data_IF_490982241122
#
_entry.id   IF_490982241122
#
_cell.length_a   1.000
_cell.length_b   1.000
_cell.length_c   1.000
_cell.angle_alpha   90.00
_cell.angle_beta   90.00
_cell.angle_gamma   90.00
#
_symmetry.space_group_name_H-M   'P 1'
#
loop_
_entity.id
_entity.type
_entity.pdbx_description
1 polymer ?
#
# COMPACT_ATOMS: atom_id res chain seq x y z
N UNK A 1 -2.20 16.36 1.95
CA UNK A 1 -2.72 15.58 1.22
C UNK A 1 -3.87 15.74 1.26
N UNK A 2 -4.70 15.11 0.36
CA UNK A 2 -6.31 14.63 0.60
C UNK A 2 -6.21 13.29 1.26
N UNK A 3 -6.78 12.79 2.12
CA UNK A 3 -7.16 12.04 3.00
C UNK A 3 -8.70 11.40 3.69
N UNK A 4 -8.83 10.23 3.53
CA UNK A 4 -10.59 10.23 4.25
C UNK A 4 -10.23 9.70 6.20
N UNK A 5 -10.45 11.08 6.72
CA UNK A 5 -10.72 11.40 7.85
C UNK A 5 -10.97 9.49 8.79
N UNK A 6 -9.93 9.39 9.81
CA UNK A 6 -10.39 8.02 10.65
C UNK A 6 -11.37 8.44 11.35
N UNK A 7 -12.34 7.33 12.03
CA UNK A 7 -13.19 7.68 12.90
C UNK A 7 -12.30 7.95 14.05
N UNK A 8 -12.95 8.64 14.77
CA UNK A 8 -12.53 9.07 16.41
C UNK A 8 -12.58 8.24 17.36
N UNK A 9 -14.04 7.22 17.35
CA UNK A 9 -14.54 6.79 18.42
C UNK A 9 -14.22 5.31 17.63
N UNK A 10 -13.69 4.55 18.64
CA UNK A 10 -12.92 2.98 18.40
C UNK A 10 -13.88 1.98 18.26
N UNK A 11 -14.81 2.83 19.08
CA UNK A 11 -15.98 1.48 19.33
C UNK A 11 -17.26 1.15 18.18
N UNK A 12 -17.19 2.16 17.07
CA UNK A 12 -17.95 2.03 16.24
C UNK A 12 -17.18 1.12 14.98
N UNK A 13 -17.43 0.12 15.11
CA UNK A 13 -16.93 -1.04 13.82
C UNK A 13 -18.09 -0.87 12.87
N UNK A 14 -19.05 -0.23 12.91
CA UNK A 14 -19.54 0.18 11.38
C UNK A 14 -19.10 0.94 10.66
N UNK A 15 -18.40 1.92 11.27
CA UNK A 15 -17.66 3.21 10.60
C UNK A 15 -16.06 3.03 10.58
N UNK A 16 -15.52 2.28 11.39
CA UNK A 16 -14.07 1.28 11.13
C UNK A 16 -14.14 0.59 9.95
N UNK A 17 -15.62 -0.17 9.94
CA UNK A 17 -15.47 -1.41 8.69
C UNK A 17 -15.52 -0.21 7.48
N UNK A 18 -16.03 0.30 7.24
CA UNK A 18 -16.71 1.55 6.19
C UNK A 18 -15.18 2.26 5.80
N UNK A 19 -14.61 2.19 6.21
CA UNK A 19 -13.29 2.98 6.80
C UNK A 19 -12.01 2.46 5.41
N UNK A 20 -12.28 1.50 6.49
CA UNK A 20 -11.12 0.11 5.98
C UNK A 20 -11.38 0.06 4.29
N UNK A 21 -12.73 -0.17 4.07
CA UNK A 21 -13.04 -0.77 2.78
C UNK A 21 -13.11 0.54 1.91
N UNK A 22 -13.20 1.93 1.82
CA UNK A 22 -12.97 2.77 1.59
C UNK A 22 -12.49 2.89 0.22
N UNK A 23 -13.14 3.50 -1.07
CA UNK A 23 -12.99 3.56 -2.61
C UNK A 23 -11.53 3.94 -2.33
N UNK A 24 -10.75 3.18 -3.46
CA UNK A 24 -9.52 4.45 -3.46
C UNK A 24 -9.19 5.45 -4.34
N UNK A 25 -10.25 5.61 -5.14
CA UNK A 25 -9.77 6.49 -6.17
C UNK A 25 -9.29 8.11 -5.74
N UNK A 26 -9.59 8.13 -4.39
CA UNK A 26 -9.20 9.33 -4.05
C UNK A 26 -7.68 9.60 -4.04
N UNK A 27 -6.61 8.71 -4.07
CA UNK A 27 -5.50 8.61 -4.26
C UNK A 27 -5.19 8.71 -5.79
N UNK A 28 -5.93 8.46 -6.96
CA UNK A 28 -5.35 8.09 -8.29
C UNK A 28 -5.00 9.67 -8.91
N UNK A 29 -3.81 9.78 -9.37
CA UNK A 29 -3.22 10.78 -10.04
C UNK A 29 -2.05 11.37 -9.44
N UNK A 30 -2.33 11.10 -7.85
CA UNK A 30 -1.41 11.63 -6.84
C UNK A 30 -0.01 11.13 -7.11
N UNK A 31 0.88 12.36 -7.19
CA UNK A 31 2.24 12.17 -7.43
C UNK A 31 2.89 10.91 -6.35
N UNK A 32 2.47 10.71 -5.79
CA UNK A 32 3.41 10.40 -4.26
C UNK A 32 2.42 8.65 -4.13
N UNK A 33 2.04 8.10 -5.07
CA UNK A 33 1.56 7.00 -5.27
C UNK A 33 1.75 6.38 -6.48
N UNK A 34 2.16 5.33 -6.43
CA UNK A 34 2.45 4.64 -7.78
C UNK A 34 1.23 3.37 -7.94
N UNK A 35 0.67 3.48 -9.13
CA UNK A 35 -0.64 2.41 -9.43
C UNK A 35 0.20 1.35 -10.56
N UNK A 36 -0.58 -0.07 -10.18
CA UNK A 36 -0.04 -0.88 -11.03
C UNK A 36 -1.24 -1.83 -11.37
N UNK A 37 -1.81 -1.82 -12.44
CA UNK A 37 -3.34 -2.70 -13.06
C UNK A 37 -3.07 -3.42 -14.33
N UNK A 38 -3.66 -4.05 -14.04
CA UNK A 38 -3.72 -4.94 -15.15
C UNK A 38 -4.67 -4.90 -15.82
N UNK A 39 -4.70 -5.52 -17.31
CA UNK A 39 -5.82 -5.46 -17.77
C UNK A 39 -7.19 -6.44 -17.10
N UNK A 40 -8.39 -5.94 -17.89
CA UNK A 40 -9.65 -6.55 -17.30
C UNK A 40 -9.39 -8.57 -17.32
N UNK A 41 -9.41 -8.82 -16.22
CA UNK A 41 -9.82 -10.49 -16.39
C UNK A 41 -10.70 -11.15 -16.75
N UNK A 42 -10.53 -12.06 -17.72
CA UNK A 42 -11.49 -12.84 -18.86
C UNK A 42 -12.30 -13.88 -17.82
N UNK A 43 -11.27 -14.38 -16.86
CA UNK A 43 -11.80 -15.93 -15.87
C UNK A 43 -11.86 -15.13 -14.23
N UNK A 44 -12.59 -15.40 -13.68
CA UNK A 44 -12.43 -15.36 -12.18
C UNK A 44 -10.97 -15.56 -12.24
N UNK A 45 -10.26 -15.06 -10.79
CA UNK A 45 -9.01 -15.30 -9.86
C UNK A 45 -9.68 -14.96 -8.21
N UNK A 46 -9.50 -16.40 -8.02
CA UNK A 46 -9.30 -16.61 -6.52
C UNK A 46 -8.24 -16.48 -6.07
N UNK A 47 -8.07 -15.71 -4.91
CA UNK A 47 -7.29 -15.66 -3.73
C UNK A 47 -7.35 -16.40 -2.52
N UNK A 48 -6.97 -17.10 -1.94
CA UNK A 48 -7.11 -17.64 -0.19
C UNK A 48 -5.45 -17.92 0.71
N UNK A 49 -5.47 -16.88 1.15
CA UNK A 49 -3.67 -16.66 2.21
C UNK A 49 -3.36 -15.39 2.14
N UNK A 50 -1.95 -14.99 2.45
CA UNK A 50 -1.63 -14.30 2.89
C UNK A 50 -0.36 -13.66 1.67
N UNK A 51 -0.92 -12.61 0.74
CA UNK A 51 -0.05 -11.85 -0.59
C UNK A 51 1.13 -11.63 0.21
N UNK A 52 2.19 -12.01 -0.61
CA UNK A 52 3.72 -11.85 -0.40
C UNK A 52 4.03 -10.51 -1.09
N UNK A 53 4.91 -9.47 -0.50
CA UNK A 53 5.13 -7.84 -1.51
C UNK A 53 7.01 -8.35 -1.54
N UNK A 54 7.19 -8.11 -2.59
CA UNK A 54 8.87 -8.35 -3.16
C UNK A 54 9.04 -6.79 -3.60
N UNK A 55 9.52 -5.64 -2.90
CA UNK A 55 9.77 -4.60 -3.34
C UNK A 55 11.54 -4.55 -3.63
N UNK A 56 11.79 -4.38 -4.86
CA UNK A 56 13.15 -3.64 -5.11
C UNK A 56 13.05 -1.91 -4.94
N UNK A 57 12.91 -1.33 -3.74
CA UNK A 57 13.01 0.00 -3.57
C UNK A 57 14.25 1.22 -3.32
N UNK A 58 14.07 2.58 -3.32
CA UNK A 58 14.97 3.40 -2.69
C UNK A 58 14.18 4.44 -2.29
N UNK A 59 15.18 5.38 -1.37
CA UNK A 59 14.80 6.56 -1.18
C UNK A 59 15.98 7.75 -0.90
N UNK A 60 15.73 8.95 -1.28
CA UNK A 60 16.51 9.73 -1.00
C UNK A 60 16.64 10.42 0.35
N UNK A 61 15.83 9.83 1.20
CA UNK A 61 16.30 10.28 2.38
C UNK A 61 16.93 9.12 3.60
N UNK A 62 16.96 8.81 4.75
CA UNK A 62 17.64 7.92 5.34
C UNK A 62 16.75 6.82 6.60
N UNK A 63 15.58 7.25 5.87
CA UNK A 63 14.06 6.17 6.61
C UNK A 63 13.21 6.31 5.35
N UNK A 64 12.27 5.21 5.48
CA UNK A 64 11.57 5.64 4.59
C UNK A 64 9.87 4.17 4.92
N UNK A 65 8.63 4.42 4.93
CA UNK A 65 7.66 3.17 5.08
C UNK A 65 7.12 3.18 3.73
N UNK A 66 6.85 1.85 3.33
CA UNK A 66 6.38 1.62 2.13
C UNK A 66 5.26 0.39 2.27
N UNK A 67 4.29 1.45 2.33
CA UNK A 67 2.65 0.89 2.14
C UNK A 67 2.29 0.36 0.11
N UNK A 68 2.20 -0.94 0.71
CA UNK A 68 1.20 -1.87 -0.50
C UNK A 68 -0.54 -1.96 -0.50
N UNK A 69 -0.91 -1.63 -1.46
CA UNK A 69 -2.37 -2.06 -1.07
C UNK A 69 -2.79 -3.09 -2.15
N UNK A 70 -3.28 -4.20 -2.05
CA UNK A 70 -4.20 -4.95 -3.04
C UNK A 70 -5.35 -4.59 -3.37
N UNK A 71 -6.00 -4.09 -4.29
CA UNK A 71 -7.00 -3.38 -4.59
C UNK A 71 -7.49 -4.00 -5.66
N UNK A 72 -9.43 -5.05 -5.57
CA UNK A 72 -10.02 -4.76 -6.61
C UNK A 72 -10.87 -4.08 -7.31
N UNK A 73 -10.68 -3.67 -8.39
CA UNK A 73 -11.10 -2.34 -9.42
C UNK A 73 -12.33 -2.85 -9.97
N UNK A 74 -13.54 -2.74 -9.63
CA UNK A 74 -14.95 -2.90 -10.60
C UNK A 74 -14.61 -2.33 -11.81
N UNK A 75 -15.73 -3.09 -13.14
CA UNK A 75 -15.92 -2.66 -13.83
C UNK A 75 -16.27 -1.06 -13.95
N UNK A 76 -15.79 -0.01 -14.68
CA UNK A 76 -17.15 1.19 -14.96
C UNK A 76 -18.46 1.13 -14.58
N UNK A 77 -19.47 0.11 -15.46
CA UNK A 77 -20.59 -0.04 -15.52
C UNK A 77 -20.87 -1.00 -14.76
N UNK A 78 -21.64 -1.50 -13.70
CA UNK A 78 -22.28 -2.32 -12.60
C UNK A 78 -23.71 -1.88 -12.41
N UNK A 79 -24.46 -2.68 -13.72
CA UNK A 79 -25.87 -2.64 -13.68
C UNK A 79 -26.31 -3.30 -12.75
N UNK A 80 -26.09 -4.12 -11.85
CA UNK A 80 -26.44 -4.63 -10.54
C UNK A 80 -26.43 -3.63 -9.61
N UNK A 81 -25.34 -2.93 -9.41
CA UNK A 81 -25.35 -2.08 -8.39
C UNK A 81 -23.90 -0.57 -8.76
N UNK A 82 -24.56 0.43 -9.72
CA UNK A 82 -24.60 1.16 -10.25
C UNK A 82 -23.53 2.07 -9.32
N UNK A 83 -23.87 1.86 -7.89
CA UNK A 83 -22.94 2.98 -6.84
C UNK A 83 -21.44 2.08 -6.98
N UNK A 84 -21.24 0.38 -6.93
CA UNK A 84 -19.67 0.00 -7.20
C UNK A 84 -18.94 0.15 -8.95
N UNK A 85 -19.90 1.09 -9.45
CA UNK A 85 -19.03 1.25 -10.89
C UNK A 85 -17.66 2.00 -10.66
N UNK A 86 -16.60 1.54 -10.83
CA UNK A 86 -15.14 1.81 -11.49
C UNK A 86 -14.68 1.89 -9.66
N UNK A 87 -15.20 1.44 -8.75
CA UNK A 87 -15.07 0.76 -7.36
C UNK A 87 -13.53 0.25 -7.09
N UNK A 88 -12.83 1.37 -6.51
CA UNK A 88 -11.20 0.35 -5.73
C UNK A 88 -11.63 -0.11 -4.72
N UNK A 89 -11.68 -1.69 -4.39
CA UNK A 89 -11.89 -1.92 -3.00
C UNK A 89 -10.88 -2.40 -2.74
N UNK A 90 -10.58 -2.02 -1.44
CA UNK A 90 -8.80 -2.61 -0.58
C UNK A 90 -9.37 -3.71 0.28
N UNK A 91 -8.44 -4.89 -0.93
CA UNK A 91 -9.23 -6.58 -0.25
C UNK A 91 -7.95 -6.76 0.70
N UNK A 92 -6.53 -6.30 0.61
CA UNK A 92 -5.82 -6.33 1.54
C UNK A 92 -4.81 -5.24 1.60
N UNK A 93 -3.95 -4.69 2.44
CA UNK A 93 -3.09 -3.84 2.78
C UNK A 93 -1.82 -3.72 4.07
N UNK A 94 -1.20 -3.50 3.86
CA UNK A 94 0.19 -3.54 5.07
C UNK A 94 1.20 -2.11 4.44
N UNK A 95 1.43 -1.83 6.08
CA UNK A 95 2.75 -0.84 5.70
C UNK A 95 4.33 -1.92 6.24
N UNK A 96 5.09 -1.68 5.42
CA UNK A 96 6.72 -2.21 5.89
C UNK A 96 7.38 -0.56 6.36
N UNK A 97 7.76 -0.55 7.32
CA UNK A 97 8.70 0.40 7.77
C UNK A 97 10.41 -0.09 7.83
N UNK A 98 11.27 0.39 6.66
CA UNK A 98 12.62 0.50 5.71
C UNK A 98 13.48 -0.04 7.04
N UNK A 99 13.65 0.76 7.97
CA UNK A 99 14.50 0.99 9.02
C UNK A 99 14.37 -0.82 9.81
N UNK A 100 13.24 -1.03 9.37
CA UNK A 100 12.98 -2.99 10.44
C UNK A 100 13.42 -3.99 8.95
N UNK A 101 14.02 -3.64 8.17
CA UNK A 101 14.18 -4.55 7.02
C UNK A 101 15.20 -6.03 7.09
N UNK A 102 16.51 -5.91 8.24
CA UNK A 102 17.65 -6.70 8.52
C UNK A 102 16.44 -7.24 10.14
N UNK A 103 15.97 -6.31 10.77
CA UNK A 103 15.57 -6.94 12.44
C UNK A 103 14.32 -5.90 12.74
N UNK A 104 13.55 -6.83 13.48
CA UNK A 104 12.30 -6.20 13.86
C UNK A 104 12.83 -4.74 15.78
N UNK A 105 14.00 -6.24 16.23
CA UNK A 105 14.44 -5.12 17.25
C UNK A 105 15.28 -4.37 17.42
N UNK A 106 16.10 -3.94 16.07
CA UNK A 106 17.25 -3.45 15.92
C UNK A 106 17.12 -2.46 14.45
N UNK A 107 16.57 -1.51 14.66
CA UNK A 107 16.62 -0.40 13.66
C UNK A 107 17.91 0.06 12.83
N UNK A 108 18.36 0.29 11.76
CA UNK A 108 18.74 0.68 11.02
C UNK A 108 18.73 1.79 9.87
N UNK A 109 19.42 2.40 9.87
CA UNK A 109 18.96 3.24 8.58
C UNK A 109 19.05 3.52 7.30
N UNK A 110 17.95 3.85 6.19
CA UNK A 110 18.91 3.40 4.89
C UNK A 110 19.60 4.33 4.46
N UNK A 111 20.19 4.11 3.36
CA UNK A 111 21.64 4.75 2.36
C UNK A 111 20.56 5.41 1.70
N UNK A 112 20.85 6.66 1.30
CA UNK A 112 20.17 7.43 0.49
C UNK A 112 20.06 7.40 -1.22
N UNK A 113 19.55 6.86 -1.83
CA UNK A 113 19.13 6.36 -2.96
C UNK A 113 20.36 5.35 -3.47
N UNK A 114 20.51 4.53 -2.13
CA UNK A 114 20.66 2.44 -2.85
C UNK A 114 19.35 2.07 -2.93
N UNK A 115 19.20 1.18 -3.67
CA UNK A 115 18.42 0.02 -4.35
C UNK A 115 18.52 -1.27 -2.56
N UNK A 116 17.23 -1.26 -2.65
CA UNK A 116 17.25 -2.23 -1.17
C UNK A 116 16.03 -3.26 -1.69
N UNK A 117 15.99 -4.43 -1.04
CA UNK A 117 15.09 -5.47 -1.13
C UNK A 117 14.16 -5.50 -0.05
N UNK A 118 12.97 -5.16 0.16
CA UNK A 118 12.26 -5.25 0.70
C UNK A 118 10.94 -6.37 0.59
N UNK A 119 11.29 -7.10 1.96
CA UNK A 119 9.90 -8.06 1.70
C UNK A 119 9.20 -8.44 2.88
N UNK A 120 7.75 -8.30 2.78
CA UNK A 120 6.43 -8.34 3.60
C UNK A 120 5.24 -9.00 3.13
N UNK A 121 4.32 -9.62 4.01
CA UNK A 121 3.20 -10.36 3.72
C UNK A 121 2.09 -9.28 4.02
N UNK A 122 1.26 -9.33 2.76
CA UNK A 122 0.01 -8.90 3.04
C UNK A 122 -1.15 -9.35 4.06
N UNK A 123 -2.20 -8.84 4.95
CA UNK A 123 -3.03 -9.70 5.87
C UNK A 123 -3.08 -10.77 4.85
N UNK A 124 -3.86 -12.36 5.14
CA UNK A 124 -4.62 -12.97 4.69
C UNK A 124 -6.09 -12.43 3.97
N UNK A 125 -5.90 -12.53 2.68
CA UNK A 125 -7.35 -12.14 2.17
C UNK A 125 -7.90 -14.08 1.59
N UNK A 126 -9.25 -13.57 1.76
CA UNK A 126 -10.38 -14.77 1.13
C UNK A 126 -11.31 -13.86 0.18
N UNK A 127 -10.73 -13.37 -1.19
CA UNK A 127 -11.31 -12.63 -2.25
C UNK A 127 -11.13 -13.39 -3.99
N UNK A 128 -12.29 -12.94 -4.42
CA UNK A 128 -12.19 -13.30 -5.63
C UNK A 128 -12.35 -12.30 -6.95
N UNK A 129 -11.70 -12.30 -7.56
CA UNK A 129 -11.95 -11.09 -8.62
C UNK A 129 -12.49 -11.70 -9.73
N UNK A 130 -13.68 -10.93 -9.79
CA UNK A 130 -14.84 -11.32 -10.81
C UNK A 130 -14.25 -11.40 -12.40
N UNK A 131 -14.71 -12.07 -13.53
CA UNK A 131 -14.40 -11.21 -14.74
C UNK A 131 -15.10 -9.88 -15.00
N UNK A 132 -14.42 -8.95 -15.63
CA UNK A 132 -14.04 -7.75 -15.96
C UNK A 132 -13.68 -7.01 -14.83
N UNK A 133 -13.21 -7.19 -13.61
CA UNK A 133 -12.76 -6.75 -12.77
C UNK A 133 -10.88 -6.50 -12.80
N UNK A 134 -10.38 -5.49 -12.30
CA UNK A 134 -8.82 -6.00 -12.64
C UNK A 134 -8.25 -5.67 -11.06
N UNK A 135 -6.89 -6.53 -11.16
CA UNK A 135 -6.22 -6.72 -9.84
C UNK A 135 -5.18 -5.33 -9.86
N UNK A 136 -5.54 -4.16 -9.03
CA UNK A 136 -4.42 -3.30 -8.58
C UNK A 136 -4.05 -3.14 -7.80
N UNK A 137 -2.47 -2.70 -7.83
CA UNK A 137 -1.26 -2.64 -6.59
C UNK A 137 -0.90 -1.66 -6.58
N UNK A 138 -1.44 -0.46 -5.79
CA UNK A 138 -0.89 0.73 -5.06
C UNK A 138 0.44 0.31 -4.12
N UNK A 139 1.11 1.53 -4.12
CA UNK A 139 2.30 1.93 -3.63
C UNK A 139 2.83 2.92 -3.26
N UNK A 140 2.96 3.51 -1.78
CA UNK A 140 3.02 4.68 -1.69
C UNK A 140 3.83 4.26 0.06
N UNK A 141 4.14 5.97 -0.13
CA UNK A 141 5.06 6.06 1.60
C UNK A 141 4.25 6.59 2.59
N UNK A 142 3.09 6.65 3.15
CA UNK A 142 2.42 6.91 4.13
C UNK A 142 0.85 6.57 3.71
N UNK A 143 0.23 5.97 4.98
CA UNK A 143 -0.67 5.67 5.28
C UNK A 143 -1.23 6.33 6.16
N UNK A 144 -1.53 7.34 6.23
CA UNK A 144 -1.97 8.36 7.37
C UNK A 144 -3.31 8.52 6.74
N UNK A 145 -4.43 8.62 8.02
CA UNK A 145 -4.38 8.45 9.71
C UNK A 145 -4.24 7.22 10.32
N UNK A 146 -4.24 5.74 9.38
CA UNK A 146 -4.27 4.67 10.35
C UNK A 146 -2.91 4.53 10.50
N UNK A 147 -1.59 5.20 9.95
CA UNK A 147 -0.10 4.82 10.73
C UNK A 147 0.27 6.24 10.75
N UNK A 148 1.10 6.69 11.80
CA UNK A 148 1.67 8.09 11.93
C UNK A 148 2.98 8.11 10.43
N UNK A 149 2.99 9.37 10.48
CA UNK A 149 3.73 9.69 9.11
C UNK A 149 5.40 9.48 9.21
N UNK A 150 6.55 8.39 8.86
CA UNK A 150 7.74 8.70 8.53
C UNK A 150 8.54 10.00 8.33
N UNK A 151 9.47 10.69 8.67
CA UNK A 151 9.70 11.90 8.43
C UNK A 151 10.67 12.04 7.44
N UNK A 152 11.28 10.54 6.72
CA UNK A 152 12.27 10.90 5.49
C UNK A 152 13.09 10.70 6.27
N UNK A 153 13.52 10.95 7.20
CA UNK A 153 14.62 11.38 8.56
C UNK A 153 15.08 10.06 9.33
N UNK A 154 16.07 9.30 9.67
CA UNK A 154 16.12 8.69 10.69
C UNK A 154 16.21 8.95 11.81
N UNK A 155 15.37 8.90 13.01
CA UNK A 155 15.17 9.33 13.78
C UNK A 155 15.31 8.52 15.06
N UNK A 156 15.43 8.38 16.17
CA UNK A 156 15.48 7.40 17.36
C UNK A 156 13.88 6.66 17.34
N UNK A 157 13.17 7.69 17.42
CA UNK A 157 11.53 7.35 17.75
C UNK A 157 10.59 8.20 16.73
N UNK A 158 9.78 7.45 16.00
CA UNK A 158 9.39 8.55 15.09
C UNK A 158 8.32 9.06 15.61
N UNK A 159 7.86 8.43 16.46
CA UNK A 159 6.38 9.35 17.22
C UNK A 159 7.09 10.69 18.04
N UNK A 160 7.99 10.50 18.56
CA UNK A 160 8.84 11.96 18.98
C UNK A 160 9.15 13.02 18.19
N UNK A 161 9.06 12.54 16.53
CA UNK A 161 10.04 13.41 15.52
C UNK A 161 9.50 14.56 15.52
N UNK A 162 9.76 15.83 15.46
CA UNK A 162 10.00 16.71 15.54
C UNK A 162 9.27 17.65 14.58
N UNK A 163 8.88 18.94 13.78
CA UNK A 163 8.47 19.35 12.63
C UNK A 163 10.02 19.82 11.62
N UNK A 164 11.11 19.77 12.36
CA UNK A 164 12.07 20.04 11.77
C UNK A 164 13.17 18.70 11.41
N UNK A 165 12.92 17.36 11.60
CA UNK A 165 12.94 16.24 11.15
C UNK A 165 11.82 15.56 9.92
N UNK A 166 11.08 16.31 9.60
CA UNK A 166 10.49 15.68 8.16
C UNK A 166 10.81 16.56 7.15
N UNK A 167 11.32 15.85 6.41
CA UNK A 167 11.40 16.81 4.90
C UNK A 167 11.05 16.00 3.56
N UNK A 168 11.58 16.25 2.48
CA UNK A 168 10.86 15.97 1.21
C UNK A 168 11.59 14.52 0.78
N UNK A 169 11.26 13.59 0.65
CA UNK A 169 11.84 12.31 -0.18
C UNK A 169 11.34 12.03 -1.36
N UNK A 170 12.41 11.60 -2.38
CA UNK A 170 11.90 10.86 -3.53
C UNK A 170 11.64 9.34 -3.02
N UNK A 171 10.85 8.64 -3.43
CA UNK A 171 10.74 7.19 -3.49
C UNK A 171 11.06 6.35 -4.75
N UNK A 172 11.40 5.90 -5.11
CA UNK A 172 11.84 4.95 -6.30
C UNK A 172 11.32 3.70 -5.63
N UNK A 173 10.37 3.09 -6.63
CA UNK A 173 10.67 1.17 -7.21
C UNK A 173 10.67 0.90 -8.35
N UNK A 174 11.54 0.20 -8.28
CA UNK A 174 12.03 -0.42 -9.42
C UNK A 174 11.73 -1.77 -9.79
N UNK A 175 11.44 -2.13 -11.56
CA UNK A 175 10.56 -2.96 -12.50
C UNK A 175 11.63 -3.49 -13.11
N UNK A 176 12.54 -3.41 -13.26
CA UNK A 176 13.28 -3.83 -14.56
C UNK A 176 13.81 -5.36 -14.13
N UNK A 177 13.84 -6.09 -15.42
CA UNK A 177 14.19 -7.46 -15.30
C UNK A 177 15.41 -7.71 -13.71
N UNK A 178 16.00 -6.86 -13.80
CA UNK A 178 17.78 -6.81 -12.93
C UNK A 178 17.35 -6.64 -11.70
N UNK A 179 15.85 -6.03 -11.30
CA UNK A 179 15.60 -5.08 -10.02
C UNK A 179 13.67 -5.66 -10.01
N UNK A 180 13.73 -6.64 -10.49
CA UNK A 180 11.95 -6.57 -9.97
C UNK A 180 11.21 -6.26 -8.99
N UNK A 181 10.12 -5.48 -8.99
CA UNK A 181 9.00 -5.61 -8.11
C UNK A 181 7.99 -6.61 -8.21
N UNK A 182 7.33 -7.20 -7.24
CA UNK A 182 5.89 -7.91 -8.07
C UNK A 182 5.50 -8.57 -6.65
N UNK A 183 4.26 -8.56 -6.45
CA UNK A 183 3.43 -9.45 -5.75
C UNK A 183 2.90 -10.52 -5.89
N UNK A 184 3.56 -11.74 -4.92
CA UNK A 184 2.93 -13.41 -4.91
C UNK A 184 1.54 -13.28 -4.43
N UNK A 185 0.77 -13.94 -5.67
CA UNK A 185 -0.55 -13.84 -4.60
C UNK A 185 -0.92 -15.89 -4.43
N UNK A 186 -1.60 -16.12 -3.07
CA UNK A 186 -2.05 -17.29 -3.18
C UNK A 186 -3.13 -17.57 -3.71
N UNK A 187 -3.29 -17.86 -5.22
CA UNK A 187 -3.84 -18.20 -6.67
C UNK A 187 -4.32 -19.52 -5.66
N UNK A 188 -6.03 -19.87 -6.09
CA UNK A 188 -6.32 -21.53 -5.65
C UNK A 188 -7.03 -22.12 -7.14
#
# INVERSE_FOLDING_TARGET
MPFVPRPVDFADRAMWTTWLVHDQRFVDGRPDVLTFVTEPLTEPLQIAGAPDVHLQASTSGSDSDWVVKLIDVYPEEMASNPKMGGYELPVSLAIFRGRYRESFSTPKPLTSNQPLAFQFGLPTANHTFQPGHRVMVQVQSSLFPLYDRNPQTYVPNIFFAKPGDYQKATQRVYVSPEQPSYISLPVR
#
